data_IF_423239273402
#
_entry.id   IF_423239273402
#
_cell.length_a   1.000
_cell.length_b   1.000
_cell.length_c   1.000
_cell.angle_alpha   90.00
_cell.angle_beta   90.00
_cell.angle_gamma   90.00
#
_symmetry.space_group_name_H-M   'P 1'
#
loop_
_entity.id
_entity.type
_entity.pdbx_description
1 polymer ?
#
# COMPACT_ATOMS: atom_id res chain seq x y z
N UNK A 1 -4.64 -0.97 -15.70
CA UNK A 1 -5.53 0.79 -15.83
C UNK A 1 -4.52 2.05 -15.90
N UNK A 2 -4.94 2.58 -16.45
CA UNK A 2 -4.04 3.61 -16.92
C UNK A 2 -3.99 4.73 -15.62
N UNK A 3 -3.06 4.97 -15.66
CA UNK A 3 -3.27 6.16 -14.63
C UNK A 3 -4.12 8.25 -14.66
N UNK A 4 -4.69 7.95 -15.65
CA UNK A 4 -5.27 8.74 -16.28
C UNK A 4 -6.54 8.18 -15.96
N UNK A 5 -7.24 6.95 -15.86
CA UNK A 5 -8.25 6.78 -15.94
C UNK A 5 -8.66 6.64 -14.56
N UNK A 6 -8.04 6.23 -13.42
CA UNK A 6 -7.81 6.59 -12.24
C UNK A 6 -7.88 8.04 -11.46
N UNK A 7 -7.09 9.32 -12.42
CA UNK A 7 -7.30 10.64 -11.76
C UNK A 7 -8.56 11.25 -12.13
N UNK A 8 -9.04 10.61 -13.24
CA UNK A 8 -10.33 11.18 -13.73
C UNK A 8 -11.73 10.56 -12.50
N UNK A 9 -11.58 9.63 -12.12
CA UNK A 9 -12.14 8.72 -11.54
C UNK A 9 -12.31 9.18 -9.88
N UNK A 10 -11.18 9.95 -9.96
CA UNK A 10 -10.58 11.04 -8.12
C UNK A 10 -11.61 12.07 -8.11
N UNK A 11 -11.14 12.81 -9.91
CA UNK A 11 -11.69 13.98 -9.94
C UNK A 11 -12.95 14.35 -9.97
N UNK A 12 -13.79 13.05 -10.30
CA UNK A 12 -15.35 12.56 -10.52
C UNK A 12 -15.79 12.87 -8.78
N UNK A 13 -15.14 12.08 -8.45
CA UNK A 13 -15.56 11.86 -6.64
C UNK A 13 -15.47 13.12 -6.06
N UNK A 14 -14.46 13.83 -6.55
CA UNK A 14 -13.95 15.39 -5.64
C UNK A 14 -15.16 16.19 -5.92
N UNK A 15 -15.81 15.90 -7.30
CA UNK A 15 -16.64 16.75 -7.28
C UNK A 15 -17.67 16.51 -7.32
N UNK A 16 -18.18 15.15 -6.98
CA UNK A 16 -19.47 14.54 -6.26
C UNK A 16 -19.14 15.13 -4.96
N UNK A 17 -18.08 15.02 -4.28
CA UNK A 17 -18.18 15.02 -2.81
C UNK A 17 -17.89 16.87 -2.17
N UNK A 18 -17.97 17.71 -3.33
CA UNK A 18 -17.86 19.02 -3.23
C UNK A 18 -19.55 19.47 -3.42
N UNK A 19 -20.66 18.50 -3.95
CA UNK A 19 -22.20 18.54 -3.79
C UNK A 19 -22.72 18.15 -2.51
N UNK A 20 -22.16 17.34 -1.71
CA UNK A 20 -22.68 16.85 -0.25
C UNK A 20 -22.76 17.87 0.82
N UNK A 21 -23.75 17.66 1.44
CA UNK A 21 -23.79 18.67 2.69
C UNK A 21 -22.65 18.42 3.35
N UNK A 22 -22.34 19.21 4.32
CA UNK A 22 -20.93 19.92 4.84
C UNK A 22 -20.62 18.65 5.67
N UNK A 23 -21.97 18.53 6.88
CA UNK A 23 -21.31 16.93 7.54
C UNK A 23 -21.08 16.07 6.93
N UNK A 24 -21.27 15.69 5.55
CA UNK A 24 -20.99 14.18 5.44
C UNK A 24 -19.21 14.38 3.93
N UNK A 25 -19.64 15.55 3.65
CA UNK A 25 -18.27 15.55 2.68
C UNK A 25 -17.17 15.79 3.65
N UNK A 26 -16.84 16.20 4.46
CA UNK A 26 -16.02 16.09 5.46
C UNK A 26 -15.56 14.49 5.65
N UNK A 27 -15.76 13.79 5.47
CA UNK A 27 -15.96 12.47 6.25
C UNK A 27 -15.55 11.76 4.83
N UNK A 28 -16.56 11.45 3.70
CA UNK A 28 -16.24 11.33 2.13
C UNK A 28 -14.95 12.08 1.55
N UNK A 29 -14.45 12.70 1.71
CA UNK A 29 -13.22 13.42 1.44
C UNK A 29 -11.81 12.56 2.53
N UNK A 30 -11.91 12.15 3.65
CA UNK A 30 -11.26 12.16 4.47
C UNK A 30 -10.90 10.42 4.60
N UNK A 31 -12.18 9.52 3.76
CA UNK A 31 -12.03 8.47 3.32
C UNK A 31 -11.30 8.13 2.00
N UNK A 32 -11.16 9.39 0.80
CA UNK A 32 -10.37 9.48 0.07
C UNK A 32 -9.07 9.61 -0.06
N UNK A 33 -8.55 10.18 0.71
CA UNK A 33 -6.96 9.75 1.08
C UNK A 33 -6.21 9.12 1.14
N UNK A 34 -6.96 7.66 1.76
CA UNK A 34 -6.28 6.20 1.90
C UNK A 34 -6.23 5.93 -0.35
N UNK A 35 -7.25 5.82 -0.42
CA UNK A 35 -7.60 5.78 -1.78
C UNK A 35 -6.43 6.30 -2.44
N UNK A 36 -6.64 7.81 -2.80
CA UNK A 36 -5.28 8.51 -3.43
C UNK A 36 -4.00 7.96 -3.37
N UNK A 37 -3.45 7.71 -1.85
CA UNK A 37 -2.00 7.45 -1.78
C UNK A 37 -2.01 5.95 -2.44
N UNK A 38 -2.78 5.41 -2.26
CA UNK A 38 -2.73 4.17 -2.89
C UNK A 38 -2.92 3.58 -4.22
N UNK A 39 -3.35 4.40 -5.29
CA UNK A 39 -4.19 4.41 -6.26
C UNK A 39 -3.12 5.58 -7.02
N UNK A 40 -3.30 6.98 -6.75
CA UNK A 40 -2.96 7.80 -7.56
C UNK A 40 -1.49 8.03 -7.52
N UNK A 41 -1.10 8.50 -6.23
CA UNK A 41 0.18 8.11 -5.84
C UNK A 41 0.96 7.61 -5.68
N UNK A 42 0.63 6.12 -6.59
CA UNK A 42 1.59 4.63 -6.37
C UNK A 42 2.80 4.62 -6.92
N UNK A 43 3.60 4.75 -5.82
CA UNK A 43 5.22 4.98 -6.66
C UNK A 43 6.26 3.53 -6.10
N UNK A 44 7.19 3.33 -6.76
CA UNK A 44 8.09 2.44 -6.42
C UNK A 44 8.56 3.00 -4.87
N UNK A 45 9.06 2.05 -3.88
CA UNK A 45 9.72 2.30 -2.74
C UNK A 45 11.03 2.78 -3.11
N UNK A 46 11.51 3.88 -2.50
CA UNK A 46 13.25 4.56 -2.67
C UNK A 46 13.86 4.30 -1.46
N UNK A 47 14.47 3.42 -1.94
CA UNK A 47 15.68 2.67 -1.07
C UNK A 47 17.35 3.96 -1.50
N UNK A 48 18.15 4.11 -0.78
CA UNK A 48 18.59 4.66 -0.63
C UNK A 48 20.16 3.72 -0.05
N UNK A 49 21.40 3.57 -0.60
CA UNK A 49 22.20 2.47 0.05
C UNK A 49 23.68 3.59 0.03
N UNK A 50 23.92 3.38 1.30
CA UNK A 50 25.14 4.20 1.78
C UNK A 50 26.03 3.40 2.50
N UNK A 51 27.14 3.57 3.36
CA UNK A 51 28.19 2.91 4.44
C UNK A 51 29.61 2.45 2.94
N UNK A 52 30.02 1.03 3.54
CA UNK A 52 31.31 0.81 2.60
C UNK A 52 30.41 -0.88 2.91
N UNK A 53 30.86 -0.96 1.44
CA UNK A 53 30.18 -2.54 1.00
C UNK A 53 30.89 -2.38 -0.37
N UNK A 54 32.07 -3.89 -1.07
CA UNK A 54 32.51 -3.82 -2.17
C UNK A 54 31.27 -4.84 -2.61
N UNK A 55 30.45 -4.71 -2.24
CA UNK A 55 28.90 -5.60 -2.97
C UNK A 55 28.37 -5.18 -4.09
N UNK A 56 28.66 -5.70 -5.53
CA UNK A 56 27.42 -4.66 -6.03
C UNK A 56 25.85 -5.08 -6.27
N UNK A 57 25.47 -4.21 -6.01
CA UNK A 57 23.99 -3.42 -6.13
C UNK A 57 22.87 -4.83 -6.87
N UNK A 58 23.15 -4.99 -8.01
CA UNK A 58 21.76 -6.10 -8.63
C UNK A 58 22.39 -7.15 -7.47
N UNK A 59 23.64 -7.61 -6.83
CA UNK A 59 23.72 -8.72 -5.76
C UNK A 59 22.65 -8.61 -4.18
N UNK A 60 23.07 -7.67 -4.05
CA UNK A 60 22.23 -6.92 -2.96
C UNK A 60 20.79 -7.48 -3.21
N UNK A 61 20.37 -6.63 -4.21
CA UNK A 61 19.32 -6.35 -4.64
C UNK A 61 17.99 -7.71 -4.73
N UNK A 62 19.23 -8.63 -5.40
CA UNK A 62 18.51 -9.98 -5.60
C UNK A 62 18.26 -10.90 -4.45
N UNK A 63 19.62 -10.57 -3.48
CA UNK A 63 19.34 -11.44 -2.18
C UNK A 63 18.22 -10.76 -1.37
N UNK A 64 18.49 -9.32 -1.16
CA UNK A 64 16.88 -8.67 -0.20
C UNK A 64 15.74 -9.12 -0.56
N UNK A 65 15.43 -9.35 -2.25
CA UNK A 65 14.08 -8.71 -2.46
C UNK A 65 13.72 -10.20 -3.42
N UNK A 66 14.45 -11.05 -4.00
CA UNK A 66 14.69 -12.58 -4.71
C UNK A 66 15.43 -13.18 -4.84
N UNK A 67 15.62 -13.73 -3.17
CA UNK A 67 16.19 -14.97 -2.86
C UNK A 67 15.80 -16.22 -3.59
N UNK A 68 14.96 -16.31 -4.45
CA UNK A 68 14.29 -17.72 -4.83
C UNK A 68 14.70 -17.47 -6.28
N UNK A 69 15.00 -15.69 -6.96
CA UNK A 69 15.16 -16.03 -8.40
C UNK A 69 16.15 -16.46 -8.87
N UNK A 70 16.30 -17.10 -9.92
CA UNK A 70 17.70 -17.56 -10.68
C UNK A 70 18.04 -16.00 -10.75
N UNK A 71 19.64 -15.94 -11.22
CA UNK A 71 20.20 -14.95 -11.16
C UNK A 71 19.76 -14.75 -12.87
N UNK A 72 18.78 -13.99 -12.86
CA UNK A 72 18.81 -12.90 -14.15
C UNK A 72 20.16 -11.92 -14.47
N UNK A 73 20.93 -12.62 -15.18
CA UNK A 73 22.17 -11.92 -15.78
C UNK A 73 21.72 -10.65 -16.39
N UNK A 74 21.03 -9.33 -15.64
CA UNK A 74 20.84 -8.08 -16.06
C UNK A 74 22.29 -7.52 -16.21
N UNK A 75 22.67 -7.76 -17.39
CA UNK A 75 23.93 -6.53 -17.69
C UNK A 75 23.97 -5.85 -18.21
N UNK A 76 22.94 -5.24 -17.93
CA UNK A 76 22.35 -3.45 -17.78
C UNK A 76 23.49 -2.77 -17.24
N UNK A 77 24.58 -2.08 -17.66
CA UNK A 77 25.41 -1.43 -16.73
C UNK A 77 24.62 -0.39 -15.71
N UNK A 78 24.25 -0.46 -14.48
CA UNK A 78 23.71 0.66 -13.84
C UNK A 78 23.90 1.84 -13.63
N UNK A 79 23.73 2.81 -13.98
CA UNK A 79 23.90 4.36 -13.74
C UNK A 79 24.19 4.41 -12.09
N UNK A 80 25.93 4.44 -12.24
CA UNK A 80 25.88 5.10 -10.46
C UNK A 80 25.68 6.20 -10.01
N UNK A 81 25.05 6.23 -8.63
CA UNK A 81 24.87 7.32 -8.16
C UNK A 81 23.74 8.25 -8.48
N UNK A 82 22.55 7.86 -8.77
CA UNK A 82 21.45 7.81 -9.10
C UNK A 82 20.35 7.40 -8.97
N UNK A 83 19.24 7.38 -9.24
CA UNK A 83 18.09 6.74 -8.99
C UNK A 83 17.57 5.62 -9.93
N UNK A 84 17.44 4.46 -10.02
CA UNK A 84 17.37 4.00 -11.00
C UNK A 84 16.49 2.57 -10.20
N UNK A 85 14.95 2.72 -11.38
CA UNK A 85 13.97 1.80 -11.01
C UNK A 85 14.51 0.31 -11.65
N UNK A 86 14.38 -0.65 -10.54
CA UNK A 86 14.95 -2.39 -10.27
C UNK A 86 13.39 -3.01 -10.30
N UNK A 87 12.72 -3.47 -12.06
CA UNK A 87 12.50 -4.76 -11.66
C UNK A 87 12.46 -5.88 -10.94
N UNK A 88 11.65 -6.65 -9.96
CA UNK A 88 11.94 -7.38 -8.95
C UNK A 88 10.83 -8.56 -9.52
N UNK A 89 11.13 -9.45 -10.90
CA UNK A 89 10.47 -10.50 -11.53
C UNK A 89 9.18 -10.36 -12.05
N UNK A 90 8.83 -9.14 -12.39
CA UNK A 90 7.65 -8.55 -12.08
C UNK A 90 6.34 -8.95 -11.03
N UNK A 91 6.88 -9.18 -10.04
CA UNK A 91 6.10 -8.70 -9.03
C UNK A 91 6.13 -7.36 -8.15
N UNK A 92 6.79 -6.57 -8.28
CA UNK A 92 6.86 -5.32 -8.44
C UNK A 92 7.81 -4.39 -8.93
N UNK A 93 7.99 -3.04 -8.54
CA UNK A 93 9.24 -2.10 -8.85
C UNK A 93 9.62 -1.45 -7.59
N UNK A 94 11.08 -1.86 -7.31
CA UNK A 94 12.03 -0.95 -6.06
C UNK A 94 12.48 0.37 -6.94
N UNK A 95 12.68 1.66 -6.22
CA UNK A 95 13.91 2.55 -7.11
C UNK A 95 15.27 2.88 -6.15
N UNK A 96 15.87 2.14 -6.44
CA UNK A 96 17.63 2.31 -5.68
C UNK A 96 18.62 3.47 -6.09
N UNK A 97 19.20 4.86 -5.35
CA UNK A 97 20.15 5.40 -5.00
C UNK A 97 21.26 4.57 -4.92
N UNK A 98 22.15 4.53 -5.06
CA UNK A 98 23.27 3.57 -4.60
C UNK A 98 24.55 4.56 -4.56
N UNK A 99 24.74 5.46 -3.30
CA UNK A 99 25.61 6.43 -3.03
C UNK A 99 26.71 5.80 -2.63
N UNK A 100 27.31 4.32 -2.15
CA UNK A 100 28.33 4.18 -1.47
C UNK A 100 29.39 4.13 -2.70
N UNK A 101 30.50 4.69 -2.11
CA UNK A 101 31.81 5.58 -2.82
C UNK A 101 31.57 6.31 -3.82
N UNK A 102 30.77 7.47 -3.20
CA UNK A 102 30.78 8.53 -4.68
C UNK A 102 32.12 9.54 -3.82
N UNK A 103 32.30 9.88 -4.95
CA UNK A 103 33.49 11.20 -5.10
C UNK A 103 32.67 12.30 -4.54
N UNK A 104 33.19 13.67 -4.34
CA UNK A 104 33.12 14.99 -4.52
C UNK A 104 31.86 14.95 -4.94
N UNK A 105 31.74 15.10 -6.52
CA UNK A 105 30.77 15.53 -7.78
C UNK A 105 29.98 14.76 -7.88
N UNK A 106 29.83 13.50 -7.16
CA UNK A 106 28.81 12.47 -7.35
C UNK A 106 27.97 12.65 -5.84
N UNK A 107 28.81 13.06 -4.89
CA UNK A 107 27.67 13.51 -3.59
C UNK A 107 27.01 14.87 -4.35
N UNK A 108 27.51 15.68 -4.62
CA UNK A 108 26.65 16.59 -4.72
C UNK A 108 25.54 16.55 -5.41
N UNK A 109 25.79 15.57 -6.60
CA UNK A 109 24.28 15.04 -7.43
C UNK A 109 23.39 14.38 -7.06
N UNK A 110 24.38 13.51 -5.81
CA UNK A 110 23.41 12.92 -4.86
C UNK A 110 22.41 13.53 -3.98
N UNK A 111 23.14 14.60 -3.27
CA UNK A 111 22.44 15.75 -2.81
C UNK A 111 20.97 16.58 -3.42
N UNK A 112 21.35 16.39 -4.51
CA UNK A 112 20.36 16.97 -5.48
C UNK A 112 19.45 16.12 -5.55
N UNK A 113 20.02 15.11 -6.13
CA UNK A 113 18.95 13.49 -6.11
C UNK A 113 18.08 13.82 -5.35
N UNK A 114 18.67 13.67 -3.95
CA UNK A 114 17.43 13.25 -2.55
C UNK A 114 16.75 14.37 -2.02
N UNK A 115 16.99 15.76 -2.51
CA UNK A 115 16.01 17.12 -2.44
C UNK A 115 14.99 16.58 -2.95
N UNK A 116 15.17 16.54 -5.07
CA UNK A 116 13.85 16.17 -5.38
C UNK A 116 12.86 15.21 -4.90
N UNK A 117 13.88 14.29 -4.24
CA UNK A 117 13.17 12.63 -4.18
C UNK A 117 13.78 12.10 -2.95
N UNK A 118 13.28 12.27 -2.27
CA UNK A 118 13.53 11.86 -0.76
C UNK A 118 13.37 10.12 -0.52
N UNK A 119 14.22 9.53 -0.03
CA UNK A 119 14.42 8.24 0.17
C UNK A 119 13.09 8.10 1.19
N UNK A 120 12.68 6.76 1.62
CA UNK A 120 11.69 5.75 1.93
C UNK A 120 12.51 5.53 3.17
N UNK A 121 13.76 4.63 2.90
CA UNK A 121 14.15 3.67 3.55
C UNK A 121 15.95 3.75 3.54
N UNK A 122 16.50 4.17 4.35
CA UNK A 122 18.46 4.18 4.23
C UNK A 122 18.90 3.08 4.44
N UNK A 123 19.29 2.56 3.73
CA UNK A 123 20.31 0.96 4.37
C UNK A 123 21.54 1.49 4.08
N UNK A 124 22.42 1.21 5.82
CA UNK A 124 23.75 1.15 5.85
C UNK A 124 24.56 -0.03 5.76
N UNK A 125 25.52 0.15 5.12
CA UNK A 125 25.88 -1.22 4.89
C UNK A 125 27.44 -1.08 5.82
N UNK A 126 27.99 -2.09 6.31
CA UNK A 126 29.64 -2.40 6.99
C UNK A 126 30.08 -3.60 6.70
N UNK A 127 31.14 -3.88 5.66
CA UNK A 127 31.69 -4.97 5.20
C UNK A 127 32.80 -5.48 5.97
N UNK A 128 32.80 -4.34 6.89
CA UNK A 128 33.69 -5.25 8.23
C UNK A 128 34.90 -5.00 7.60
N UNK A 129 35.68 -4.78 6.57
CA UNK A 129 37.03 -4.86 6.16
C UNK A 129 37.91 -3.16 6.58
N UNK A 130 39.43 -3.43 7.85
CA UNK A 130 39.57 -2.37 7.80
C UNK A 130 40.07 -1.84 6.41
N UNK A 131 39.74 -0.74 6.40
CA UNK A 131 40.28 0.46 5.17
C UNK A 131 41.74 0.66 5.45
N UNK A 132 42.71 -0.34 4.82
CA UNK A 132 44.18 -0.12 5.38
C UNK A 132 44.49 1.60 4.39
N UNK A 133 43.87 2.52 4.93
CA UNK A 133 44.87 3.99 4.83
C UNK A 133 44.80 4.74 6.27
N UNK A 134 45.72 5.19 6.45
CA UNK A 134 46.66 5.84 7.41
C UNK A 134 45.69 6.76 8.51
N UNK A 135 45.06 5.92 9.49
CA UNK A 135 45.63 7.04 10.94
C UNK A 135 44.70 6.82 11.56
N UNK A 136 45.83 6.64 13.12
CA UNK A 136 45.03 6.40 14.75
C UNK A 136 43.56 6.85 14.56
N UNK A 137 42.94 6.66 15.83
CA UNK A 137 41.39 6.85 15.99
C UNK A 137 40.41 6.77 15.67
N UNK A 138 39.96 5.44 16.43
CA UNK A 138 37.74 5.81 16.20
C UNK A 138 37.53 5.22 15.16
N UNK A 139 37.47 3.91 15.13
CA UNK A 139 36.52 3.31 13.68
C UNK A 139 34.81 3.18 14.02
N UNK A 140 34.16 3.92 15.34
CA UNK A 140 33.19 4.55 15.30
C UNK A 140 32.90 5.91 14.56
N UNK A 141 34.01 6.50 14.47
CA UNK A 141 34.20 8.16 14.06
C UNK A 141 34.44 8.24 12.74
N UNK A 142 34.70 6.78 11.82
CA UNK A 142 34.45 7.02 10.36
C UNK A 142 33.13 6.89 9.66
N UNK A 143 32.42 6.09 10.23
CA UNK A 143 31.13 5.34 9.93
C UNK A 143 29.59 6.85 10.04
N UNK A 144 30.45 7.45 11.18
CA UNK A 144 29.59 8.48 11.79
C UNK A 144 30.55 9.81 10.96
N UNK A 145 31.34 10.35 10.52
CA UNK A 145 32.00 11.50 9.49
C UNK A 145 31.45 10.83 8.19
N UNK A 146 31.17 9.50 7.72
CA UNK A 146 30.61 9.61 6.56
C UNK A 146 29.08 9.64 6.01
N UNK A 147 28.21 9.17 7.36
CA UNK A 147 27.28 9.20 7.43
C UNK A 147 26.87 10.76 7.29
N UNK A 148 27.89 11.53 8.27
CA UNK A 148 27.18 13.28 8.34
C UNK A 148 27.73 14.02 7.55
N UNK A 149 28.95 13.79 6.35
CA UNK A 149 30.15 14.66 6.10
C UNK A 149 29.38 14.39 4.41
N UNK A 150 28.64 13.19 4.28
CA UNK A 150 27.99 13.01 2.70
C UNK A 150 27.10 14.03 2.15
N UNK A 151 26.18 14.14 3.47
CA UNK A 151 24.59 13.87 2.83
C UNK A 151 23.94 15.07 3.53
N UNK A 152 25.14 15.89 4.61
CA UNK A 152 24.09 17.45 5.25
C UNK A 152 23.01 16.86 5.98
N UNK A 153 22.18 15.57 6.46
CA UNK A 153 21.13 15.41 6.76
C UNK A 153 19.83 15.91 5.81
N UNK A 154 19.78 15.73 4.54
CA UNK A 154 19.44 15.38 3.47
C UNK A 154 18.26 14.36 3.11
N UNK A 155 18.20 12.99 4.23
CA UNK A 155 17.28 12.21 3.98
C UNK A 155 16.25 12.40 4.93
N UNK A 156 15.47 13.26 5.15
CA UNK A 156 14.43 13.70 6.14
C UNK A 156 13.90 12.74 6.96
N UNK A 157 12.97 12.40 6.81
CA UNK A 157 12.35 11.34 8.38
C UNK A 157 12.57 9.69 7.82
N UNK A 158 13.23 9.64 6.53
CA UNK A 158 13.33 7.98 6.45
C UNK A 158 14.09 7.45 7.33
N UNK A 159 13.20 6.22 7.71
CA UNK A 159 14.10 5.16 8.46
C UNK A 159 14.78 4.47 7.77
N UNK A 160 16.07 3.45 8.98
CA UNK A 160 17.07 3.62 8.93
C UNK A 160 17.10 1.59 8.89
N UNK A 161 18.06 0.97 8.17
CA UNK A 161 17.98 -0.45 8.61
C UNK A 161 19.48 -0.49 8.14
N UNK A 162 20.23 -1.28 9.07
CA UNK A 162 21.82 -1.53 9.49
C UNK A 162 21.95 -2.88 8.37
N UNK A 163 22.76 -2.86 7.89
CA UNK A 163 23.11 -4.37 6.87
C UNK A 163 25.00 -4.57 7.07
N UNK A 164 25.08 -5.46 8.63
CA UNK A 164 26.09 -5.87 8.67
C UNK A 164 27.05 -7.15 8.12
N UNK A 165 27.92 -7.31 7.60
CA UNK A 165 28.82 -8.31 7.35
C UNK A 165 29.68 -8.67 8.65
N UNK A 166 29.79 -10.31 8.71
CA UNK A 166 31.09 -11.14 9.64
C UNK A 166 30.51 -11.25 10.59
N UNK A 167 31.05 -11.16 12.01
CA UNK A 167 30.58 -11.85 13.18
C UNK A 167 29.88 -11.04 14.54
N UNK A 168 29.19 -11.78 15.16
CA UNK A 168 27.76 -11.11 16.00
C UNK A 168 28.82 -9.82 16.91
N UNK A 169 29.74 -9.87 17.31
CA UNK A 169 30.66 -8.92 17.68
C UNK A 169 30.65 -7.58 17.27
N UNK A 170 30.99 -7.51 15.94
CA UNK A 170 31.13 -6.31 14.66
C UNK A 170 29.68 -6.15 14.42
N UNK A 171 28.51 -6.87 14.46
CA UNK A 171 27.04 -6.72 14.49
C UNK A 171 27.31 -6.19 15.62
N UNK A 172 26.63 -6.57 16.38
CA UNK A 172 26.66 -5.60 17.97
C UNK A 172 27.39 -4.42 17.85
N UNK A 173 28.66 -4.07 17.60
CA UNK A 173 29.49 -2.88 17.59
C UNK A 173 29.01 -2.18 16.44
N UNK A 174 28.60 -2.56 15.49
CA UNK A 174 27.62 -1.76 14.18
C UNK A 174 26.33 -1.02 14.94
N UNK A 175 25.78 -2.16 15.38
CA UNK A 175 24.72 -1.47 15.59
C UNK A 175 24.69 -0.54 17.00
N UNK A 176 25.49 -0.11 17.64
CA UNK A 176 25.60 0.34 18.94
C UNK A 176 26.36 1.94 17.88
N UNK A 177 26.72 1.96 17.17
CA UNK A 177 27.33 3.25 16.43
C UNK A 177 26.55 3.69 15.65
N UNK A 178 25.40 3.04 15.04
CA UNK A 178 24.33 3.54 14.40
C UNK A 178 23.16 3.64 15.24
N UNK A 179 23.43 3.64 16.69
CA UNK A 179 22.06 4.02 18.03
C UNK A 179 22.76 5.61 18.40
N UNK A 180 24.53 5.66 18.54
CA UNK A 180 25.29 6.56 18.73
C UNK A 180 25.05 7.88 17.90
N UNK A 181 24.83 7.47 16.87
CA UNK A 181 24.80 8.72 15.38
C UNK A 181 23.06 9.61 15.76
N UNK A 182 23.11 10.36 16.15
CA UNK A 182 22.40 11.70 16.24
C UNK A 182 21.26 11.86 14.86
N UNK A 183 21.76 11.48 14.39
CA UNK A 183 21.41 11.86 13.10
C UNK A 183 20.65 10.55 12.30
N UNK A 184 21.11 9.00 12.77
CA UNK A 184 20.23 8.22 12.81
C UNK A 184 19.21 7.37 13.92
N UNK A 185 19.67 8.14 15.57
CA UNK A 185 18.92 7.69 16.32
C UNK A 185 17.20 7.89 16.34
N UNK A 186 16.93 6.40 16.78
CA UNK A 186 15.55 6.49 16.70
C UNK A 186 14.51 6.20 15.48
N UNK A 187 15.07 6.96 14.42
CA UNK A 187 15.03 5.78 12.90
C UNK A 187 15.58 4.54 12.25
N UNK A 188 16.79 4.15 13.16
CA UNK A 188 16.98 2.99 12.99
C UNK A 188 15.61 1.51 13.59
N UNK A 189 15.46 1.02 12.79
CA UNK A 189 14.15 0.16 12.60
C UNK A 189 15.17 -1.43 12.94
N UNK A 190 16.22 -1.82 13.02
CA UNK A 190 16.80 -3.67 12.35
C UNK A 190 18.21 -3.00 12.05
N UNK A 191 18.73 -4.10 12.36
CA UNK A 191 20.38 -4.37 11.82
C UNK A 191 19.97 -5.91 11.29
N UNK A 192 20.64 -6.18 10.12
CA UNK A 192 20.13 -7.89 9.45
C UNK A 192 21.80 -7.96 9.29
N UNK A 193 22.03 -8.89 9.51
CA UNK A 193 23.55 -10.02 8.89
C UNK A 193 23.42 -10.42 7.30
N UNK A 194 24.52 -9.94 6.65
CA UNK A 194 23.88 -10.48 5.14
C UNK A 194 24.63 -11.91 4.43
N UNK A 195 25.29 -12.00 5.77
CA UNK A 195 25.90 -14.01 5.28
C UNK A 195 24.89 -14.52 5.38
N UNK A 196 24.04 -14.66 6.18
CA UNK A 196 22.90 -15.51 6.93
C UNK A 196 21.55 -15.26 6.13
N UNK A 197 21.65 -14.61 5.06
CA UNK A 197 20.37 -14.08 4.69
C UNK A 197 19.36 -15.36 3.90
N UNK A 198 19.02 -16.15 4.78
CA UNK A 198 17.96 -17.29 4.37
C UNK A 198 16.81 -16.67 4.22
N UNK A 199 15.62 -17.49 3.81
CA UNK A 199 14.58 -16.91 3.58
C UNK A 199 13.55 -16.57 4.68
N UNK A 200 13.73 -16.83 6.06
CA UNK A 200 13.06 -16.15 7.10
C UNK A 200 13.37 -14.80 7.30
N UNK A 201 14.97 -14.24 7.47
CA UNK A 201 15.44 -13.49 8.14
C UNK A 201 14.79 -12.09 6.39
N UNK A 202 15.23 -12.96 5.32
CA UNK A 202 14.22 -11.37 4.29
C UNK A 202 12.96 -11.54 4.11
N UNK A 203 12.60 -13.00 4.48
CA UNK A 203 10.76 -12.45 4.93
C UNK A 203 10.43 -11.79 5.88
N UNK A 204 11.22 -11.78 6.66
CA UNK A 204 10.76 -11.18 8.36
C UNK A 204 11.33 -8.78 7.86
N UNK A 205 12.52 -8.62 6.76
CA UNK A 205 12.52 -7.68 6.30
C UNK A 205 11.64 -6.81 5.71
N UNK A 206 11.20 -7.71 4.78
CA UNK A 206 9.92 -7.41 3.79
C UNK A 206 8.98 -7.54 4.30
N UNK A 207 8.29 -7.95 5.67
CA UNK A 207 7.46 -8.16 6.40
C UNK A 207 7.69 -6.30 7.16
N UNK A 208 8.75 -6.26 7.86
CA UNK A 208 8.82 -4.49 8.32
C UNK A 208 8.74 -3.60 7.10
N UNK A 209 9.20 -3.88 6.12
CA UNK A 209 8.96 -2.92 5.37
C UNK A 209 7.89 -2.38 4.42
N UNK A 210 7.13 -3.50 4.39
CA UNK A 210 5.81 -3.58 4.60
C UNK A 210 4.48 -2.71 5.44
N UNK A 211 4.84 -2.45 6.73
CA UNK A 211 4.65 -2.16 8.04
C UNK A 211 5.11 -0.31 7.96
N UNK A 212 6.57 -0.37 8.01
CA UNK A 212 7.08 0.82 7.88
C UNK A 212 7.24 2.16 6.88
N UNK A 213 6.81 1.71 5.39
CA UNK A 213 6.94 2.14 4.38
C UNK A 213 5.73 3.43 4.05
N UNK A 214 5.49 4.44 3.17
CA UNK A 214 4.50 5.15 3.16
C UNK A 214 3.61 4.63 2.51
N UNK A 215 2.37 5.33 2.82
CA UNK A 215 1.68 4.46 1.83
C UNK A 215 1.48 4.63 0.14
N UNK A 216 1.92 5.01 -0.03
CA UNK A 216 2.34 6.08 -1.61
C UNK A 216 3.11 4.50 -2.34
N UNK A 217 4.02 3.90 -1.82
CA UNK A 217 4.74 3.15 -1.59
C UNK A 217 4.48 1.66 -1.34
N UNK A 218 3.89 1.58 -0.42
CA UNK A 218 3.56 0.14 0.36
C UNK A 218 2.92 -1.05 -0.59
N UNK A 219 2.58 -0.62 -1.58
CA UNK A 219 1.45 -1.34 -2.03
C UNK A 219 2.76 -2.27 -3.09
N UNK A 220 3.82 -1.82 -3.39
CA UNK A 220 4.87 -2.01 -4.47
C UNK A 220 5.56 -3.79 -3.74
N UNK A 221 5.72 -3.11 -2.05
CA UNK A 221 6.79 -3.95 -1.32
C UNK A 221 5.88 -5.39 -0.55
N UNK A 222 4.28 -5.26 -0.39
CA UNK A 222 3.27 -6.25 -0.39
C UNK A 222 3.58 -6.65 -1.67
N UNK A 223 3.05 -6.49 -2.45
CA UNK A 223 3.38 -7.77 -4.33
C UNK A 223 4.57 -8.14 -3.93
N UNK A 224 5.74 -7.43 -3.64
CA UNK A 224 7.12 -8.31 -3.57
C UNK A 224 7.03 -9.44 -2.51
N UNK A 225 6.81 -8.87 -1.59
CA UNK A 225 7.01 -9.70 -0.51
C UNK A 225 5.71 -11.29 -0.13
N UNK A 226 4.43 -10.84 -0.86
CA UNK A 226 3.35 -11.63 -0.79
C UNK A 226 2.96 -12.01 0.35
N UNK A 227 3.20 -11.02 1.69
CA UNK A 227 2.83 -10.69 3.19
C UNK A 227 1.33 -11.23 3.57
N UNK A 228 0.18 -12.31 3.59
CA UNK A 228 -0.70 -12.15 3.54
C UNK A 228 -1.63 -11.80 4.80
N UNK A 229 -1.15 -11.29 5.26
CA UNK A 229 -1.26 -10.21 6.76
C UNK A 229 -1.37 -9.02 5.79
N UNK A 230 -0.59 -8.09 5.10
CA UNK A 230 -0.17 -7.23 4.70
C UNK A 230 -1.26 -7.05 3.76
N UNK A 231 -1.45 -7.62 2.69
CA UNK A 231 -2.28 -8.09 1.62
C UNK A 231 -3.45 -7.42 2.23
N UNK A 232 -4.01 -8.38 3.34
CA UNK A 232 -5.06 -8.17 4.14
C UNK A 232 -5.77 -6.81 4.69
N UNK A 233 -4.31 -6.61 5.48
CA UNK A 233 -4.91 -4.84 5.83
C UNK A 233 -4.95 -3.89 5.25
N UNK A 234 -4.39 -4.45 3.49
CA UNK A 234 -4.42 -2.79 2.61
C UNK A 234 -6.09 -3.40 2.25
N UNK A 235 -6.22 -4.73 2.03
CA UNK A 235 -7.66 -4.87 1.39
C UNK A 235 -8.83 -4.14 2.32
N UNK A 236 -8.59 -4.49 3.61
CA UNK A 236 -9.73 -4.22 4.64
C UNK A 236 -9.49 -2.35 4.19
N UNK A 237 -8.33 -1.82 4.38
CA UNK A 237 -8.59 -0.30 3.78
C UNK A 237 -9.13 -0.07 3.17
N UNK A 238 -9.26 -0.60 1.71
CA UNK A 238 -9.63 -0.42 0.57
C UNK A 238 -11.29 -0.48 0.82
N UNK A 239 -11.62 -1.86 1.15
CA UNK A 239 -13.11 -2.23 1.46
C UNK A 239 -13.58 -1.71 2.55
N UNK A 240 -13.19 -0.66 3.49
CA UNK A 240 -13.81 0.57 4.43
C UNK A 240 -13.63 1.37 4.20
N UNK A 241 -13.11 1.91 3.64
CA UNK A 241 -12.80 3.48 2.72
C UNK A 241 -13.90 3.42 1.78
N UNK A 242 -14.11 2.98 0.95
CA UNK A 242 -14.76 2.26 -0.08
C UNK A 242 -16.44 2.11 0.09
N UNK A 243 -16.17 1.71 1.38
CA UNK A 243 -17.94 0.97 1.88
C UNK A 243 -18.08 2.11 2.38
N UNK A 244 -17.56 3.24 3.16
CA UNK A 244 -17.88 4.07 3.67
C UNK A 244 -18.51 5.53 2.65
N UNK A 245 -17.55 5.89 2.04
CA UNK A 245 -18.00 6.58 0.96
C UNK A 245 -19.20 5.92 -0.08
N UNK A 246 -19.43 4.70 -0.10
CA UNK A 246 -20.68 4.24 -1.09
C UNK A 246 -22.06 4.46 -0.05
N UNK A 247 -21.72 4.39 1.10
CA UNK A 247 -22.84 4.40 2.50
C UNK A 247 -23.31 5.89 2.01
N UNK A 248 -22.42 6.70 2.40
CA UNK A 248 -22.73 8.04 2.81
C UNK A 248 -23.39 9.12 1.15
N UNK A 249 -22.59 8.36 0.45
CA UNK A 249 -23.28 8.86 -1.15
C UNK A 249 -24.32 8.02 -1.42
N UNK A 250 -25.05 7.02 -0.94
CA UNK A 250 -26.04 6.24 -1.17
C UNK A 250 -27.27 6.39 0.06
N UNK A 251 -26.58 7.52 1.00
CA UNK A 251 -27.37 7.78 2.24
C UNK A 251 -27.83 9.38 1.27
N UNK A 252 -27.93 9.86 0.47
CA UNK A 252 -28.61 10.95 -0.23
C UNK A 252 -29.15 10.03 -1.48
N UNK A 253 -30.04 11.67 -1.57
CA UNK A 253 -31.12 10.86 -2.83
C UNK A 253 -30.30 11.41 -3.81
N UNK A 254 -29.58 10.37 -4.01
CA UNK A 254 -28.56 10.81 -5.71
C UNK A 254 -29.29 10.52 -7.23
N UNK A 255 -28.73 11.76 -7.80
CA UNK A 255 -29.16 11.69 -8.90
C UNK A 255 -28.71 10.27 -10.03
N UNK A 256 -29.98 9.53 -11.02
CA UNK A 256 -29.46 8.36 -11.67
C UNK A 256 -28.11 8.13 -12.32
N UNK A 257 -28.06 9.61 -12.48
CA UNK A 257 -26.67 9.77 -13.29
C UNK A 257 -25.30 10.13 -12.56
N UNK A 258 -24.91 9.78 -11.31
CA UNK A 258 -24.11 9.62 -10.73
C UNK A 258 -23.91 7.90 -10.29
N UNK A 259 -24.84 7.24 -10.29
CA UNK A 259 -24.35 5.57 -10.20
C UNK A 259 -22.84 5.28 -10.93
N UNK A 260 -23.33 5.63 -12.05
CA UNK A 260 -21.41 5.25 -12.34
C UNK A 260 -20.71 5.31 -11.50
N UNK A 261 -20.56 5.86 -10.66
CA UNK A 261 -19.39 6.69 -10.02
C UNK A 261 -18.93 6.26 -9.21
N UNK A 262 -20.39 5.30 -8.44
CA UNK A 262 -20.45 4.10 -7.34
C UNK A 262 -19.65 3.02 -8.16
N UNK A 263 -20.09 2.48 -8.88
CA UNK A 263 -19.89 1.42 -9.71
C UNK A 263 -18.24 1.46 -9.68
N UNK A 264 -18.09 2.75 -10.29
CA UNK A 264 -16.61 3.01 -10.71
C UNK A 264 -16.01 2.59 -9.82
N UNK A 265 -16.00 3.23 -8.07
CA UNK A 265 -15.78 2.83 -6.94
C UNK A 265 -15.22 1.43 -6.54
N UNK A 266 -16.51 0.95 -6.65
CA UNK A 266 -16.56 -0.66 -6.63
C UNK A 266 -15.40 -1.46 -7.55
N UNK A 267 -15.59 -1.30 -8.45
CA UNK A 267 -14.46 -1.99 -9.43
C UNK A 267 -13.18 -1.13 -9.71
N UNK A 268 -12.60 0.01 -8.97
CA UNK A 268 -11.62 0.40 -8.41
C UNK A 268 -10.96 -0.13 -7.25
N UNK A 269 -11.73 -0.33 -6.49
CA UNK A 269 -11.65 -1.24 -4.93
C UNK A 269 -10.95 -2.98 -5.73
N UNK A 270 -11.72 -3.67 -6.19
CA UNK A 270 -11.93 -5.01 -6.76
C UNK A 270 -10.91 -4.97 -7.43
N UNK A 271 -9.93 -4.06 -8.32
CA UNK A 271 -8.95 -3.72 -9.13
C UNK A 271 -7.73 -3.87 -8.09
N UNK A 272 -8.33 -3.03 -7.20
CA UNK A 272 -6.88 -2.54 -6.14
C UNK A 272 -6.86 -4.01 -5.45
N UNK A 273 -7.46 -4.65 -4.93
CA UNK A 273 -7.41 -6.03 -4.17
C UNK A 273 -6.57 -6.73 -5.14
N UNK A 274 -7.11 -7.35 -6.33
CA UNK A 274 -6.62 -8.03 -7.68
C UNK A 274 -5.21 -7.60 -7.27
N UNK A 275 -4.66 -5.76 -7.27
CA UNK A 275 -3.19 -5.74 -7.83
C UNK A 275 -2.45 -6.30 -6.15
N UNK A 276 -2.43 -6.21 -5.46
CA UNK A 276 -2.30 -6.56 -4.27
C UNK A 276 -2.14 -7.76 -3.88
N UNK A 277 -2.64 -8.57 -4.57
CA UNK A 277 -2.14 -9.83 -4.57
C UNK A 277 -1.36 -10.78 -5.52
N UNK A 278 -0.78 -9.80 -5.93
CA UNK A 278 0.73 -10.15 -6.91
C UNK A 278 0.34 -9.83 -8.56
N UNK A 279 -1.51 -9.92 -8.92
CA UNK A 279 -1.91 -9.75 -10.39
C UNK A 279 -1.52 -8.63 -10.81
N UNK A 280 -1.97 -8.64 -12.16
CA UNK A 280 -1.87 -7.27 -12.82
C UNK A 280 -2.70 -6.32 -13.13
N UNK A 281 -3.36 -4.82 -12.64
CA UNK A 281 -4.38 -4.07 -12.65
C UNK A 281 -4.88 -4.40 -14.09
N UNK A 282 -6.11 -5.19 -13.91
CA UNK A 282 -7.29 -5.24 -15.13
C UNK A 282 -8.31 -4.62 -14.79
N UNK A 283 -8.73 -3.53 -14.92
CA UNK A 283 -10.78 -3.02 -14.84
C UNK A 283 -11.58 -3.99 -14.96
N UNK A 284 -11.10 -4.56 -16.53
CA UNK A 284 -12.11 -5.32 -16.92
C UNK A 284 -12.14 -6.58 -16.38
N UNK A 285 -10.95 -7.22 -15.79
CA UNK A 285 -11.41 -8.74 -15.49
C UNK A 285 -11.85 -8.16 -13.79
N UNK A 286 -11.56 -7.19 -13.12
CA UNK A 286 -12.44 -6.60 -11.96
C UNK A 286 -14.22 -6.35 -12.56
N UNK A 287 -14.41 -5.95 -13.62
CA UNK A 287 -15.39 -5.76 -13.72
C UNK A 287 -16.49 -7.10 -13.76
N UNK A 288 -15.65 -7.85 -14.92
CA UNK A 288 -16.45 -9.58 -14.69
C UNK A 288 -16.29 -9.94 -13.77
N UNK A 289 -15.12 -10.22 -12.71
CA UNK A 289 -15.71 -10.22 -11.43
C UNK A 289 -17.07 -10.10 -10.49
N UNK A 290 -17.06 -8.40 -10.42
CA UNK A 290 -18.20 -8.42 -10.06
C UNK A 290 -19.64 -8.65 -10.34
N UNK A 291 -19.35 -8.81 -11.93
CA UNK A 291 -20.54 -9.22 -12.65
C UNK A 291 -21.26 -10.87 -12.35
N UNK A 292 -19.82 -11.47 -12.09
CA UNK A 292 -19.75 -13.05 -11.98
C UNK A 292 -20.36 -13.54 -10.25
N UNK A 293 -20.14 -12.61 -9.70
CA UNK A 293 -20.62 -12.23 -8.51
C UNK A 293 -22.11 -11.94 -8.43
N UNK A 294 -22.70 -12.03 -9.68
CA UNK A 294 -24.35 -11.13 -9.35
C UNK A 294 -24.43 -9.68 -9.06
N UNK A 295 -23.51 -9.03 -8.72
CA UNK A 295 -23.52 -7.99 -8.19
C UNK A 295 -24.36 -6.60 -9.31
N UNK A 296 -23.86 -6.91 -10.29
CA UNK A 296 -24.37 -5.92 -11.79
C UNK A 296 -25.20 -6.79 -12.54
N UNK A 297 -25.70 -7.72 -12.39
CA UNK A 297 -26.31 -8.30 -13.36
C UNK A 297 -28.06 -7.94 -13.06
N UNK A 298 -27.83 -7.19 -14.25
CA UNK A 298 -29.75 -6.02 -14.25
C UNK A 298 -28.89 -4.16 -14.11
N UNK A 299 -28.11 -3.95 -14.93
CA UNK A 299 -28.36 -2.89 -14.97
C UNK A 299 -29.49 -2.12 -16.15
N UNK A 300 -29.78 -2.66 -16.60
CA UNK A 300 -31.16 -2.29 -17.39
C UNK A 300 -32.36 -2.36 -17.29
N UNK A 301 -32.57 -3.47 -16.48
CA UNK A 301 -33.97 -4.27 -15.80
C UNK A 301 -34.07 -3.66 -14.01
N UNK A 302 -32.88 -3.21 -13.62
CA UNK A 302 -33.42 -2.81 -12.06
C UNK A 302 -33.14 -1.51 -11.93
N UNK A 303 -32.79 -0.12 -12.83
CA UNK A 303 -32.53 1.02 -13.02
C UNK A 303 -33.73 1.52 -12.99
N UNK A 304 -35.07 0.77 -13.77
CA UNK A 304 -36.44 0.88 -13.85
C UNK A 304 -37.69 1.04 -12.74
N UNK A 305 -37.00 -1.03 -12.25
CA UNK A 305 -37.72 -1.21 -11.04
C UNK A 305 -37.60 -0.93 -10.15
N UNK A 306 -36.43 -0.56 -9.58
CA UNK A 306 -35.04 -0.55 -8.20
C UNK A 306 -35.04 0.45 -7.80
N UNK A 307 -35.22 1.70 -8.57
CA UNK A 307 -35.74 2.85 -8.02
C UNK A 307 -36.43 3.50 -7.64
N UNK A 308 -38.10 3.05 -8.59
CA UNK A 308 -39.20 2.94 -8.11
C UNK A 308 -39.72 2.12 -6.93
N UNK A 309 -39.25 1.18 -6.69
CA UNK A 309 -38.84 -0.22 -5.79
C UNK A 309 -38.45 1.30 -4.53
N UNK A 310 -37.45 1.38 -4.48
CA UNK A 310 -36.63 2.06 -3.49
C UNK A 310 -37.15 3.77 -3.09
N UNK A 311 -37.73 4.35 -3.24
CA UNK A 311 -38.87 5.31 -3.91
C UNK A 311 -39.90 5.44 -2.78
N UNK A 312 -40.89 4.06 -3.19
CA UNK A 312 -41.89 4.05 -2.30
C UNK A 312 -42.46 3.08 -0.83
N UNK A 313 -40.92 3.50 -0.12
CA UNK A 313 -41.04 1.98 0.98
C UNK A 313 -41.13 3.32 1.82
N UNK A 314 -39.96 4.45 2.06
CA UNK A 314 -40.85 5.58 3.09
C UNK A 314 -40.87 6.93 3.08
N UNK A 315 -41.45 7.87 3.05
CA UNK A 315 -41.15 8.99 2.69
C UNK A 315 -40.26 9.41 4.43
N UNK A 316 -38.91 9.88 4.32
CA UNK A 316 -38.39 10.78 5.22
C UNK A 316 -36.97 9.58 5.74
N UNK A 317 -37.12 8.56 5.47
CA UNK A 317 -36.43 7.45 6.02
C UNK A 317 -35.38 6.58 4.58
N UNK A 318 -35.87 6.61 3.63
CA UNK A 318 -35.87 6.29 2.34
C UNK A 318 -34.14 5.90 1.94
N UNK A 319 -33.31 7.26 2.53
CA UNK A 319 -32.28 7.52 1.78
C UNK A 319 -31.35 6.84 2.78
N UNK A 320 -31.52 6.99 4.23
CA UNK A 320 -30.52 6.19 5.61
C UNK A 320 -30.68 4.56 5.07
N UNK A 321 -31.87 3.93 4.80
CA UNK A 321 -31.83 2.63 4.26
C UNK A 321 -30.88 2.44 2.96
N UNK A 322 -31.49 3.72 2.02
CA UNK A 322 -30.28 2.95 0.73
C UNK A 322 -28.64 2.74 0.80
N UNK A 323 -28.14 4.15 1.68
CA UNK A 323 -26.91 4.41 2.19
C UNK A 323 -26.59 2.79 2.51
N UNK A 324 -27.08 2.17 3.68
CA UNK A 324 -26.99 0.80 4.50
C UNK A 324 -27.11 -0.05 3.43
N UNK A 325 -27.74 -0.51 2.47
CA UNK A 325 -27.92 -1.34 1.16
C UNK A 325 -26.99 -1.30 0.45
N UNK A 326 -26.33 -0.13 0.04
CA UNK A 326 -24.86 0.45 -0.64
C UNK A 326 -23.76 0.10 -0.41
N UNK A 327 -23.20 0.45 1.07
CA UNK A 327 -22.48 -0.10 1.77
C UNK A 327 -22.37 -1.61 2.15
N UNK A 328 -23.26 -2.12 2.56
CA UNK A 328 -23.37 -3.72 2.65
C UNK A 328 -23.27 -4.48 1.46
N UNK A 329 -23.09 -4.31 0.44
CA UNK A 329 -23.10 -4.49 -0.96
C UNK A 329 -21.92 -4.12 -1.49
N UNK A 330 -21.17 -3.10 -0.78
CA UNK A 330 -19.91 -2.66 -1.43
C UNK A 330 -19.00 -3.89 -0.65
N UNK A 331 -18.93 -4.28 0.68
CA UNK A 331 -18.71 -4.62 2.02
C UNK A 331 -18.42 -5.81 1.94
N UNK A 332 -19.53 -6.15 0.96
CA UNK A 332 -19.71 -8.01 0.55
C UNK A 332 -19.12 -8.52 -0.88
N UNK A 333 -18.69 -7.29 -1.71
CA UNK A 333 -17.96 -7.38 -2.98
C UNK A 333 -16.22 -7.37 -2.80
N UNK A 334 -16.28 -6.55 -1.73
CA UNK A 334 -14.47 -6.47 -1.42
C UNK A 334 -14.52 -7.61 -0.27
N UNK A 335 -15.27 -8.18 0.43
CA UNK A 335 -14.92 -9.46 1.32
C UNK A 335 -14.96 -10.87 -0.24
N UNK A 336 -15.21 -10.63 -0.77
CA UNK A 336 -15.03 -11.83 -2.27
C UNK A 336 -14.22 -11.66 -2.82
N UNK A 337 -13.82 -10.46 -2.98
CA UNK A 337 -12.15 -10.01 -4.08
C UNK A 337 -11.21 -10.26 -3.33
N UNK A 338 -11.54 -10.22 -1.63
CA UNK A 338 -9.85 -10.78 -0.80
C UNK A 338 -9.98 -12.72 -1.01
N UNK A 339 -11.24 -13.05 -0.59
CA UNK A 339 -11.06 -14.54 -0.61
C UNK A 339 -10.91 -15.15 -2.22
N UNK A 340 -11.13 -14.62 -3.13
CA UNK A 340 -10.99 -14.87 -4.45
C UNK A 340 -9.52 -14.69 -4.73
N UNK A 341 -8.95 -13.15 -4.34
CA UNK A 341 -7.76 -12.43 -5.31
C UNK A 341 -6.32 -12.82 -4.21
N UNK A 342 -6.80 -12.59 -2.63
CA UNK A 342 -5.43 -13.24 -1.85
C UNK A 342 -5.72 -14.72 -1.41
N UNK A 343 -7.17 -15.15 -1.02
CA UNK A 343 -7.54 -16.11 -0.11
C UNK A 343 -7.15 -17.41 -1.38
N UNK A 344 -6.80 -16.92 -2.27
CA UNK A 344 -6.98 -18.37 -3.79
C UNK A 344 -8.00 -19.16 -3.51
N UNK A 345 -9.49 -18.83 -2.96
CA UNK A 345 -10.33 -19.73 -3.12
C UNK A 345 -11.08 -19.30 -4.55
N UNK A 346 -11.85 -20.65 -4.84
CA UNK A 346 -12.48 -20.63 -6.28
C UNK A 346 -13.59 -19.74 -6.78
N UNK A 347 -14.00 -19.28 -7.95
CA UNK A 347 -15.36 -18.12 -7.87
C UNK A 347 -16.55 -18.47 -7.07
N UNK A 348 -16.64 -19.95 -7.16
CA UNK A 348 -17.82 -20.25 -6.56
C UNK A 348 -18.05 -20.17 -5.65
N UNK A 349 -16.88 -20.09 -4.84
CA UNK A 349 -16.46 -20.47 -3.20
C UNK A 349 -16.88 -18.54 -2.64
N UNK A 350 -16.27 -17.96 -3.32
CA UNK A 350 -16.36 -16.04 -3.40
C UNK A 350 -17.85 -15.72 -3.53
N UNK A 351 -18.32 -16.54 -4.59
CA UNK A 351 -19.66 -16.03 -4.99
C UNK A 351 -20.48 -16.39 -3.37
N UNK A 352 -20.51 -17.96 -3.32
CA UNK A 352 -21.15 -17.93 -2.14
C UNK A 352 -20.47 -17.17 -0.47
N UNK A 353 -19.63 -16.67 -0.24
CA UNK A 353 -19.61 -15.61 0.43
C UNK A 353 -19.75 -14.42 -0.08
N UNK A 354 -20.10 -13.64 -0.94
CA UNK A 354 -20.49 -12.55 -1.24
C UNK A 354 -22.35 -13.06 -1.15
N UNK A 355 -22.72 -14.04 -1.35
CA UNK A 355 -24.17 -14.01 -0.83
C UNK A 355 -24.63 -14.34 0.76
N UNK A 356 -23.70 -14.91 1.32
CA UNK A 356 -23.71 -15.28 2.61
C UNK A 356 -23.59 -13.80 3.72
N UNK A 357 -22.81 -13.08 3.34
CA UNK A 357 -22.73 -11.63 3.80
C UNK A 357 -23.84 -10.85 3.49
N UNK A 358 -24.20 -10.66 2.37
CA UNK A 358 -25.27 -9.93 1.83
C UNK A 358 -26.80 -10.31 2.56
N UNK A 359 -27.01 -11.58 2.99
CA UNK A 359 -27.91 -12.13 3.72
C UNK A 359 -28.30 -11.67 5.06
N UNK A 360 -26.85 -11.72 5.52
CA UNK A 360 -26.48 -11.21 7.34
C UNK A 360 -26.65 -9.69 7.38
N UNK A 361 -26.60 -9.18 6.58
CA UNK A 361 -26.96 -7.55 6.10
C UNK A 361 -28.25 -7.48 5.78
N UNK A 362 -29.20 -8.49 5.54
CA UNK A 362 -30.61 -8.44 5.13
C UNK A 362 -31.09 -8.61 6.68
N UNK A 363 -30.72 -9.86 7.48
CA UNK A 363 -31.35 -10.04 8.17
C UNK A 363 -31.23 -9.08 9.77
N UNK A 364 -29.85 -8.36 9.58
CA UNK A 364 -29.83 -7.81 10.51
C UNK A 364 -30.93 -6.53 10.49
N UNK A 365 -31.60 -6.59 9.19
CA UNK A 365 -32.85 -5.76 8.98
C UNK A 365 -34.10 -5.93 9.81
N UNK A 366 -34.49 -7.35 10.01
CA UNK A 366 -35.75 -8.03 10.39
C UNK A 366 -35.56 -7.83 12.35
N UNK A 367 -34.85 -7.64 12.62
CA UNK A 367 -34.53 -7.22 13.86
C UNK A 367 -34.68 -6.13 14.42
N UNK A 368 -34.54 -4.77 13.91
CA UNK A 368 -34.60 -3.42 13.76
C UNK A 368 -36.01 -3.19 13.18
N UNK A 369 -36.45 -4.31 12.68
CA UNK A 369 -38.17 -3.68 12.42
C UNK A 369 -39.30 -4.30 12.95
N UNK A 370 -39.05 -5.33 14.33
CA UNK A 370 -38.94 -5.91 14.74
C UNK A 370 -39.55 -4.97 16.72
N UNK A 371 -39.09 -3.86 16.50
CA UNK A 371 -39.30 -2.93 17.54
C UNK A 371 -39.99 -1.95 17.22
N UNK A 372 -41.45 -2.22 17.46
CA UNK A 372 -42.61 -1.62 17.96
C UNK A 372 -43.60 -2.29 18.84
N UNK A 373 -42.84 -1.89 20.39
CA UNK A 373 -43.52 -2.07 21.55
C UNK A 373 -42.75 -1.69 22.57
N UNK A 374 -42.53 -0.51 23.08
CA UNK A 374 -41.96 -0.22 24.45
C UNK A 374 -42.06 1.48 24.16
N UNK A 375 -43.30 1.72 24.51
CA UNK A 375 -43.53 3.85 24.66
C UNK A 375 -44.99 3.31 24.69
N UNK A 376 -45.92 3.09 25.54
CA UNK A 376 -47.00 2.95 25.85
C UNK A 376 -46.99 2.69 27.77
N UNK A 377 -46.39 3.34 28.49
CA UNK A 377 -46.58 3.28 29.81
C UNK A 377 -45.85 4.39 30.41
N UNK A 378 -45.90 5.43 30.92
CA UNK A 378 -46.25 6.36 32.30
C UNK A 378 -47.08 7.33 32.36
N UNK A 379 -48.09 7.44 32.92
CA UNK A 379 -48.85 8.90 33.45
C UNK A 379 -47.83 9.97 33.89
#
# INVERSE_FOLDING_TARGET
>A
MNHTTLLQIAEKLERLAGRLPSKIQKAVLSELTPLKELFLQQRPPRFLLIGSSTMPTPRILNALFSPDAHEQMNVAVMPVHRWVDWDISGHGTISVLDARGADASAAAQVEDDLKRQPPDIVFVFDDGEPKIEKASDHNSTELALRVQHDFGGSFGDAKVIGIAFGSDMRTAQFEEALKAQPALRGRLLKVIVFSDVHGAETRGLLSLLARELPNQSKIEIIRISRDREAQQHVAQMLIKSTTAICTAIGAQPIPLADLPILTSLQVMMVSGIMYVSGRERSWRAAAEFITALGANVGAGMLLREGARAILKFFPGWGNIVCGMVAGAGTYAIGRAATAFFIGGVSLKDARRKYLADRKKASHKRHWLDRSPRAAKSIE
#
